data_IF_291893989443
#
_entry.id   IF_291893989443
#
_cell.length_a   1.000
_cell.length_b   1.000
_cell.length_c   1.000
_cell.angle_alpha   90.00
_cell.angle_beta   90.00
_cell.angle_gamma   90.00
#
_symmetry.space_group_name_H-M   'P 1'
#
loop_
_entity.id
_entity.type
_entity.pdbx_description
1 polymer ?
#
# COMPACT_ATOMS: atom_id res chain seq x y z
N UNK A 1 42.09 7.80 -9.62
CA UNK A 1 40.97 7.34 -10.11
C UNK A 1 40.36 6.42 -9.30
N UNK A 2 39.50 6.08 -8.44
CA UNK A 2 38.81 5.30 -7.31
C UNK A 2 37.40 4.96 -8.07
N UNK A 3 37.11 3.40 -8.51
CA UNK A 3 36.33 2.99 -8.90
C UNK A 3 34.91 3.50 -8.68
N UNK A 4 34.80 4.08 -6.94
CA UNK A 4 33.88 4.76 -5.94
C UNK A 4 33.44 6.01 -6.91
N UNK A 5 34.48 6.60 -7.67
CA UNK A 5 34.34 7.51 -8.84
C UNK A 5 33.70 7.41 -9.86
N UNK A 6 33.28 6.61 -10.28
CA UNK A 6 32.97 5.84 -12.06
C UNK A 6 31.79 4.97 -11.72
N UNK A 7 31.46 4.76 -10.20
CA UNK A 7 30.14 3.96 -10.15
C UNK A 7 30.06 3.78 -8.68
N UNK A 8 28.18 4.48 -8.70
CA UNK A 8 27.99 4.86 -7.54
C UNK A 8 26.73 4.09 -7.45
N UNK A 9 27.11 2.59 -6.18
CA UNK A 9 26.41 1.76 -5.81
C UNK A 9 26.10 2.36 -4.37
N UNK A 10 24.54 2.33 -4.05
CA UNK A 10 23.58 2.42 -3.28
C UNK A 10 23.90 0.91 -3.08
N UNK A 11 24.26 0.59 -1.98
CA UNK A 11 23.99 -0.79 -1.18
C UNK A 11 22.30 -1.47 -1.17
N UNK A 12 21.90 -2.53 -1.90
CA UNK A 12 20.67 -2.68 -1.80
C UNK A 12 20.53 -3.68 -0.56
N UNK A 13 19.36 -3.21 0.02
CA UNK A 13 18.74 -3.31 1.23
C UNK A 13 18.71 -5.06 1.40
N UNK A 14 19.46 -6.10 2.41
CA UNK A 14 18.75 -7.23 1.98
C UNK A 14 17.80 -7.49 2.48
N UNK A 15 16.37 -7.06 3.31
CA UNK A 15 15.15 -7.47 3.25
C UNK A 15 14.56 -6.17 3.63
N UNK A 16 13.79 -5.84 2.88
CA UNK A 16 12.39 -4.58 3.12
C UNK A 16 11.68 -5.16 3.49
N UNK A 17 11.34 -4.18 4.86
CA UNK A 17 10.12 -4.45 5.62
C UNK A 17 9.27 -3.30 5.21
N UNK A 18 7.83 -4.04 4.92
CA UNK A 18 6.68 -3.38 4.66
C UNK A 18 6.08 -2.11 5.63
N UNK A 19 5.90 -2.55 6.27
CA UNK A 19 6.11 -2.16 8.06
C UNK A 19 6.79 0.02 7.95
N UNK A 20 8.09 -0.11 7.98
CA UNK A 20 8.61 0.36 7.95
C UNK A 20 8.45 2.00 7.11
N UNK A 21 7.82 1.71 5.98
CA UNK A 21 6.98 2.96 5.24
C UNK A 21 6.69 3.15 5.50
N UNK A 22 5.72 3.16 6.70
CA UNK A 22 4.76 4.49 7.51
C UNK A 22 5.42 5.47 7.89
N UNK A 23 7.15 5.26 7.81
CA UNK A 23 7.63 6.70 8.12
C UNK A 23 8.53 7.22 7.09
N UNK A 24 8.26 8.21 7.18
CA UNK A 24 8.44 9.64 5.75
C UNK A 24 9.55 9.32 5.55
N UNK A 25 10.58 9.08 5.75
CA UNK A 25 12.41 9.09 5.09
C UNK A 25 12.57 7.88 4.54
N UNK A 26 11.83 6.59 5.15
CA UNK A 26 11.98 5.24 4.90
C UNK A 26 10.78 4.97 3.27
N UNK A 27 9.63 5.84 3.65
CA UNK A 27 8.82 5.87 2.62
C UNK A 27 9.19 6.27 1.41
N UNK A 28 10.07 7.54 1.22
CA UNK A 28 10.91 8.28 0.24
C UNK A 28 11.88 7.50 -0.27
N UNK A 29 12.42 6.99 0.44
CA UNK A 29 13.99 6.02 -0.17
C UNK A 29 13.24 4.88 -0.92
N UNK A 30 12.03 4.21 -0.26
CA UNK A 30 10.99 3.24 -1.42
C UNK A 30 11.46 3.77 -2.34
N UNK A 31 10.56 4.97 -2.18
CA UNK A 31 10.17 5.54 -3.76
C UNK A 31 11.43 6.10 -4.71
N UNK A 32 12.23 5.91 -4.23
CA UNK A 32 13.30 7.02 -5.44
C UNK A 32 14.48 6.29 -5.36
N UNK A 33 14.46 4.45 -4.90
CA UNK A 33 15.20 3.70 -4.77
C UNK A 33 15.10 2.30 -6.25
N UNK A 34 13.41 2.50 -6.22
CA UNK A 34 12.48 1.60 -7.15
C UNK A 34 12.94 1.71 -8.49
N UNK A 35 13.48 0.39 -9.03
CA UNK A 35 13.54 0.42 -10.66
C UNK A 35 12.22 0.10 -11.56
N UNK A 36 12.13 1.06 -12.16
CA UNK A 36 10.87 0.44 -12.81
C UNK A 36 10.80 0.15 -14.31
N UNK A 37 11.17 -0.99 -14.83
CA UNK A 37 11.05 -1.66 -16.52
C UNK A 37 9.91 -1.19 -16.91
N UNK A 38 10.06 -1.18 -17.93
CA UNK A 38 9.02 -0.99 -19.04
C UNK A 38 7.66 -1.43 -18.94
N UNK A 39 7.57 -2.75 -19.00
CA UNK A 39 6.37 -4.01 -18.88
C UNK A 39 6.00 -3.37 -17.67
N UNK A 40 6.78 -2.82 -16.42
CA UNK A 40 6.01 -2.75 -14.71
C UNK A 40 5.63 -1.48 -15.20
N UNK A 41 5.70 -0.34 -15.97
CA UNK A 41 5.32 0.67 -16.39
C UNK A 41 4.16 0.94 -16.64
N UNK A 42 3.79 -0.01 -17.57
CA UNK A 42 2.77 -0.30 -18.05
C UNK A 42 1.66 -0.89 -17.27
N UNK A 43 1.95 -1.91 -16.49
CA UNK A 43 1.23 -2.52 -15.42
C UNK A 43 0.82 -1.59 -14.46
N UNK A 44 1.70 -0.71 -14.06
CA UNK A 44 1.65 0.26 -12.86
C UNK A 44 0.34 1.63 -13.21
N UNK A 45 0.51 1.58 -14.44
CA UNK A 45 -0.07 2.68 -15.17
C UNK A 45 -1.54 2.15 -15.67
N UNK A 46 -1.70 1.24 -16.54
CA UNK A 46 -3.02 0.62 -16.63
C UNK A 46 -3.41 -0.24 -15.58
N UNK A 47 -3.29 -1.32 -14.70
CA UNK A 47 -3.83 -1.87 -14.37
C UNK A 47 -3.65 -1.70 -12.29
N UNK A 48 -2.45 -1.38 -12.15
CA UNK A 48 -2.24 -1.00 -10.79
C UNK A 48 -3.24 0.12 -10.26
N UNK A 49 -2.81 1.32 -11.04
CA UNK A 49 -3.32 2.76 -10.69
C UNK A 49 -4.82 3.14 -11.02
N UNK A 50 -5.33 2.18 -12.18
CA UNK A 50 -6.65 2.18 -12.83
C UNK A 50 -7.30 1.46 -11.06
N UNK A 51 -6.86 0.16 -11.24
CA UNK A 51 -8.01 -0.69 -10.30
C UNK A 51 -7.67 0.34 -8.37
N UNK A 52 -6.84 0.49 -8.20
CA UNK A 52 -7.00 1.41 -7.23
C UNK A 52 -7.82 2.83 -6.94
N UNK A 53 -7.30 3.37 -7.88
CA UNK A 53 -8.34 4.72 -7.85
C UNK A 53 -9.55 4.61 -7.24
N UNK A 54 -10.35 5.09 -6.93
CA UNK A 54 -11.96 5.67 -6.37
C UNK A 54 -12.48 6.74 -6.68
N UNK A 55 -12.23 7.70 -7.45
CA UNK A 55 -12.64 8.94 -8.24
C UNK A 55 -13.55 8.93 -9.11
N UNK A 56 -13.44 7.53 -10.12
CA UNK A 56 -14.35 7.06 -10.91
C UNK A 56 -14.89 6.28 -10.76
N UNK A 57 -16.45 5.84 -10.57
CA UNK A 57 -16.97 4.95 -10.21
C UNK A 57 -16.59 3.44 -11.59
N UNK A 58 -16.52 2.64 -11.14
CA UNK A 58 -15.85 1.40 -12.16
C UNK A 58 -16.04 0.09 -11.39
N UNK A 59 -15.82 -1.07 -12.23
CA UNK A 59 -15.66 -2.34 -11.31
C UNK A 59 -14.25 -2.63 -10.90
N UNK A 60 -13.89 -2.30 -10.06
CA UNK A 60 -12.28 -2.02 -9.59
C UNK A 60 -12.20 -3.61 -8.92
N UNK A 61 -10.95 -3.98 -9.07
CA UNK A 61 -10.80 -5.89 -8.53
C UNK A 61 -9.66 -5.61 -7.47
N UNK A 62 -9.51 -6.23 -6.88
CA UNK A 62 -8.18 -6.96 -5.89
C UNK A 62 -7.04 -7.18 -6.38
N UNK A 63 -5.92 -6.69 -5.98
CA UNK A 63 -4.72 -6.82 -6.81
C UNK A 63 -3.82 -8.13 -6.47
N UNK A 64 -3.30 -9.17 -6.62
CA UNK A 64 -2.48 -10.03 -6.33
C UNK A 64 -1.10 -10.01 -7.01
N UNK A 65 -0.07 -9.53 -6.14
CA UNK A 65 1.19 -9.19 -6.51
C UNK A 65 1.94 -10.95 -6.26
N UNK A 66 2.32 -11.49 -7.66
CA UNK A 66 3.03 -12.95 -7.65
C UNK A 66 4.51 -12.61 -8.26
N UNK A 67 5.47 -13.29 -7.42
CA UNK A 67 6.93 -13.38 -8.19
C UNK A 67 7.58 -13.98 -7.47
N UNK A 68 8.68 -14.64 -7.20
CA UNK A 68 10.09 -15.11 -7.08
C UNK A 68 10.60 -14.20 -5.63
N UNK A 69 11.10 -15.02 -4.83
CA UNK A 69 11.90 -14.78 -3.36
C UNK A 69 13.40 -13.37 -4.20
N UNK A 70 13.13 -12.44 -3.74
CA UNK A 70 14.38 -11.04 -4.29
C UNK A 70 13.84 -11.06 -5.25
N UNK A 71 12.05 -10.76 -5.84
CA UNK A 71 11.52 -10.10 -7.29
C UNK A 71 11.77 -8.22 -6.66
N UNK A 72 11.91 -8.19 -5.57
CA UNK A 72 11.13 -6.50 -5.35
C UNK A 72 9.62 -6.30 -4.94
N UNK A 73 8.55 -7.57 -5.07
CA UNK A 73 7.49 -7.16 -4.63
C UNK A 73 7.42 -6.78 -3.44
N UNK A 74 7.58 -6.60 -1.93
CA UNK A 74 7.75 -5.89 -0.60
C UNK A 74 7.91 -4.74 -1.13
N UNK A 75 9.15 -4.09 -2.29
CA UNK A 75 9.22 -2.85 -2.26
C UNK A 75 8.78 -2.44 -3.13
N UNK A 76 8.26 -2.59 -4.49
CA UNK A 76 6.81 -2.30 -4.83
C UNK A 76 5.23 -2.45 -3.74
N UNK A 77 5.20 -2.98 -2.94
CA UNK A 77 4.52 -2.82 -2.09
C UNK A 77 4.49 -1.18 -1.61
N UNK A 78 5.66 -1.80 -1.11
CA UNK A 78 6.01 0.10 -0.25
C UNK A 78 5.68 1.47 -0.79
N UNK A 79 6.11 0.81 -2.36
CA UNK A 79 6.31 2.52 -3.33
C UNK A 79 4.68 2.58 -3.87
N UNK A 80 4.30 1.62 -3.42
CA UNK A 80 2.38 1.90 -3.59
C UNK A 80 1.66 2.45 -2.62
N UNK A 81 2.07 1.74 -1.75
CA UNK A 81 1.71 2.41 -0.19
C UNK A 81 2.27 3.82 0.04
N UNK A 82 3.38 3.92 0.10
CA UNK A 82 3.87 5.37 0.10
C UNK A 82 3.05 6.72 -1.06
N UNK A 83 2.97 6.14 -2.15
CA UNK A 83 2.03 7.12 -2.60
C UNK A 83 1.13 7.36 -2.45
N UNK A 84 0.28 6.07 -2.47
CA UNK A 84 -0.88 6.38 -2.09
C UNK A 84 -1.24 7.12 -1.01
N UNK A 85 -0.40 7.55 0.22
CA UNK A 85 -0.31 7.99 1.53
C UNK A 85 0.05 9.34 1.04
N UNK A 86 1.19 9.85 0.32
CA UNK A 86 1.94 10.95 0.56
C UNK A 86 2.00 11.40 -1.42
N UNK A 87 1.14 12.52 -1.71
CA UNK A 87 1.19 12.91 -2.68
C UNK A 87 2.81 13.51 -3.31
N UNK A 88 3.49 14.12 -1.79
CA UNK A 88 4.59 14.78 -2.53
C UNK A 88 5.89 13.61 -2.84
N UNK A 89 5.41 12.38 -3.10
CA UNK A 89 6.40 11.27 -3.30
C UNK A 89 6.76 10.91 -4.30
N UNK A 90 5.15 11.74 -5.12
CA UNK A 90 5.16 11.00 -6.71
C UNK A 90 6.42 11.73 -7.96
N UNK A 91 6.66 12.88 -7.08
CA UNK A 91 8.15 13.52 -7.84
C UNK A 91 9.26 13.09 -7.64
N UNK A 92 9.84 11.93 -6.45
CA UNK A 92 10.80 10.82 -6.33
C UNK A 92 10.46 9.71 -7.97
N UNK A 93 9.55 9.25 -8.09
CA UNK A 93 9.13 8.13 -9.22
C UNK A 93 10.64 8.45 -10.45
N UNK A 94 11.13 7.67 -10.77
CA UNK A 94 12.15 7.86 -11.42
C UNK A 94 11.67 7.51 -13.04
N UNK A 95 10.63 7.47 -13.53
CA UNK A 95 9.59 7.06 -14.43
C UNK A 95 8.79 8.11 -14.96
N UNK A 96 8.73 8.83 -15.84
CA UNK A 96 7.53 10.10 -15.79
C UNK A 96 6.09 9.40 -16.14
N UNK A 97 5.62 8.86 -16.99
CA UNK A 97 5.01 7.96 -17.59
C UNK A 97 3.97 7.59 -16.31
N UNK A 98 4.74 6.86 -15.40
CA UNK A 98 4.23 6.46 -14.03
C UNK A 98 4.24 7.59 -13.45
N UNK A 99 4.92 8.42 -13.19
CA UNK A 99 4.38 9.83 -12.55
C UNK A 99 3.73 10.34 -12.70
N UNK A 100 3.69 10.36 -13.85
CA UNK A 100 1.81 11.11 -14.54
C UNK A 100 0.77 10.28 -13.63
N UNK A 101 0.65 9.11 -14.37
CA UNK A 101 -0.36 8.00 -13.75
C UNK A 101 -0.51 8.12 -12.05
N UNK A 102 0.59 8.19 -11.37
CA UNK A 102 0.32 7.70 -10.01
C UNK A 102 -0.60 9.01 -9.40
N UNK A 103 -0.92 10.25 -10.23
CA UNK A 103 -1.84 10.82 -9.89
C UNK A 103 -3.55 10.63 -9.32
N UNK A 104 -3.55 9.72 -9.99
CA UNK A 104 -4.77 8.87 -10.12
C UNK A 104 -4.71 8.11 -8.42
N UNK A 105 -4.00 7.86 -7.60
CA UNK A 105 -3.69 7.59 -6.33
C UNK A 105 -3.22 8.25 -5.27
N UNK A 106 -2.48 9.18 -6.17
CA UNK A 106 -1.36 9.97 -5.20
C UNK A 106 -2.12 10.53 -3.90
N UNK A 107 -1.47 10.49 -2.37
CA UNK A 107 -2.17 10.86 -1.11
C UNK A 107 -4.06 10.73 -0.95
N UNK A 108 -4.45 9.89 -1.90
CA UNK A 108 -5.76 9.70 -1.92
C UNK A 108 -6.14 8.79 -0.57
N UNK A 109 -5.28 8.46 0.04
CA UNK A 109 -5.35 6.98 1.17
C UNK A 109 -5.07 7.18 2.29
N UNK A 110 -5.36 6.17 2.96
CA UNK A 110 -4.93 5.83 4.31
C UNK A 110 -4.63 4.03 4.33
N UNK A 111 -3.18 3.99 4.61
CA UNK A 111 -2.93 2.69 4.07
C UNK A 111 -1.97 1.73 5.27
N UNK A 112 -3.09 0.65 5.42
CA UNK A 112 -2.75 0.08 6.41
C UNK A 112 -1.84 -1.50 6.14
N UNK A 113 -0.77 -1.02 6.60
CA UNK A 113 0.44 -2.12 5.92
C UNK A 113 0.30 -3.69 7.27
N UNK A 114 0.14 -4.24 7.01
CA UNK A 114 0.46 -5.80 7.44
C UNK A 114 1.19 -6.82 6.71
N UNK A 115 1.47 -7.76 8.12
CA UNK A 115 2.41 -9.04 7.58
C UNK A 115 1.80 -9.99 8.43
N UNK A 116 1.06 -11.62 7.41
CA UNK A 116 0.88 -12.29 8.23
C UNK A 116 2.24 -13.25 8.52
N UNK A 117 2.05 -13.39 10.12
CA UNK A 117 3.20 -14.16 10.29
C UNK A 117 2.79 -16.02 10.43
N UNK A 118 3.58 -16.45 11.10
CA UNK A 118 3.10 -17.71 11.63
C UNK A 118 2.21 -17.70 12.37
N UNK A 119 0.87 -18.93 12.40
CA UNK A 119 -0.28 -18.43 13.24
C UNK A 119 -1.12 -19.58 12.46
N UNK A 120 -2.27 -20.30 13.33
CA UNK A 120 -3.51 -20.83 13.47
C UNK A 120 -4.46 -20.41 13.44
N UNK A 121 -4.82 -18.73 13.34
CA UNK A 121 -5.76 -17.98 13.30
C UNK A 121 -6.12 -18.12 11.95
N UNK A 122 -7.66 -18.37 12.12
CA UNK A 122 -8.09 -17.75 10.72
C UNK A 122 -7.93 -17.06 9.47
N UNK A 123 -8.26 -16.14 8.30
CA UNK A 123 -7.06 -15.37 7.67
C UNK A 123 -8.35 -14.32 8.66
N UNK A 124 -10.06 -14.43 8.46
CA UNK A 124 -11.06 -13.57 8.86
C UNK A 124 -10.49 -12.94 9.89
N UNK A 125 -9.79 -13.28 11.28
CA UNK A 125 -9.37 -12.83 12.29
C UNK A 125 -8.35 -12.25 12.42
N UNK A 126 -7.19 -12.93 11.71
CA UNK A 126 -5.95 -11.59 11.41
C UNK A 126 -6.38 -10.37 10.66
N UNK A 127 -6.97 -10.77 9.49
CA UNK A 127 -7.48 -9.04 8.61
C UNK A 127 -8.23 -8.04 9.95
N UNK A 128 -8.91 -8.69 10.31
CA UNK A 128 -10.26 -7.95 11.76
C UNK A 128 -9.13 -7.41 12.64
N UNK A 129 -8.21 -8.24 13.24
CA UNK A 129 -7.37 -7.46 14.11
C UNK A 129 -6.97 -6.50 13.77
N UNK A 130 -5.79 -7.12 12.34
CA UNK A 130 -4.82 -6.12 12.00
C UNK A 130 -5.68 -4.58 11.76
N UNK A 131 -7.26 -4.66 11.56
CA UNK A 131 -8.25 -3.67 11.33
C UNK A 131 -8.22 -2.91 12.03
N UNK A 132 -8.85 -3.46 13.45
CA UNK A 132 -9.14 -2.81 14.27
C UNK A 132 -7.70 -2.10 14.83
N UNK A 133 -6.62 -2.73 15.29
CA UNK A 133 -5.35 -2.17 15.84
C UNK A 133 -5.03 -1.07 15.13
N UNK A 134 -5.01 -0.60 13.81
CA UNK A 134 -4.93 0.36 12.89
C UNK A 134 -5.83 1.42 12.65
N UNK A 135 -6.87 0.74 12.69
CA UNK A 135 -7.56 2.20 12.99
C UNK A 135 -7.77 2.99 14.04
N UNK A 136 -7.47 2.10 14.91
CA UNK A 136 -6.99 2.70 16.05
C UNK A 136 -6.18 3.61 16.40
N UNK A 137 -4.57 3.42 15.79
CA UNK A 137 -3.91 4.12 15.57
C UNK A 137 -3.86 5.28 14.87
N UNK A 138 -5.41 5.27 13.70
CA UNK A 138 -5.63 6.59 13.28
C UNK A 138 -7.33 7.70 13.77
N UNK A 139 -7.23 7.10 15.16
CA UNK A 139 -8.37 7.48 15.90
C UNK A 139 -9.93 7.02 15.98
N UNK A 140 -9.92 5.84 14.81
CA UNK A 140 -11.61 5.50 14.71
C UNK A 140 -11.41 4.19 15.57
N UNK A 141 -12.10 3.90 16.63
CA UNK A 141 -12.35 2.70 17.08
C UNK A 141 -13.53 1.80 17.09
N UNK A 142 -13.45 0.92 16.90
CA UNK A 142 -14.17 0.03 16.22
C UNK A 142 -14.38 -1.80 16.29
N UNK A 143 -15.03 -2.34 16.97
CA UNK A 143 -15.06 -3.63 17.29
C UNK A 143 -15.67 -4.45 16.42
N UNK A 144 -14.81 -5.26 16.05
CA UNK A 144 -15.81 -6.52 15.07
C UNK A 144 -15.92 -7.94 15.95
N UNK A 145 -17.46 -8.06 15.64
CA UNK A 145 -18.15 -9.18 16.54
C UNK A 145 -17.03 -10.74 15.84
N UNK A 146 -17.36 -11.88 16.74
CA UNK A 146 -16.67 -12.47 16.70
C UNK A 146 -17.24 -13.66 15.67
N UNK A 147 -16.72 -14.93 14.77
CA UNK A 147 -17.19 -15.24 13.65
C UNK A 147 -18.68 -16.08 14.21
N UNK A 148 -18.90 -16.73 15.18
CA UNK A 148 -20.23 -17.20 15.79
C UNK A 148 -21.32 -16.31 15.82
N UNK A 149 -21.06 -14.74 15.93
CA UNK A 149 -22.21 -13.73 16.06
C UNK A 149 -22.67 -13.22 15.10
N UNK A 150 -21.75 -13.50 13.47
CA UNK A 150 -22.15 -12.90 12.07
C UNK A 150 -22.40 -14.28 11.26
N UNK A 151 -23.24 -13.68 10.07
CA UNK A 151 -23.40 -14.59 9.37
C UNK A 151 -22.62 -14.01 7.83
N UNK A 152 -22.33 -12.64 8.06
CA UNK A 152 -20.92 -12.62 7.05
C UNK A 152 -20.66 -11.24 7.44
N UNK A 153 -19.46 -10.50 6.74
CA UNK A 153 -18.73 -9.88 7.13
C UNK A 153 -19.43 -8.71 6.26
N UNK A 154 -20.36 -8.52 5.65
CA UNK A 154 -20.18 -7.59 4.71
C UNK A 154 -20.72 -5.89 5.66
N UNK A 155 -22.25 -6.34 6.53
CA UNK A 155 -22.81 -5.33 7.18
C UNK A 155 -21.78 -4.52 8.60
N UNK A 156 -20.56 -5.27 8.82
CA UNK A 156 -20.05 -4.86 10.06
C UNK A 156 -18.87 -4.18 9.35
N UNK A 157 -18.22 -4.42 7.99
CA UNK A 157 -17.01 -3.50 7.24
C UNK A 157 -17.84 -2.46 6.84
N UNK A 158 -19.00 -2.34 6.10
CA UNK A 158 -20.20 -0.98 5.86
C UNK A 158 -20.20 0.13 6.89
N UNK A 159 -20.57 -0.38 8.63
CA UNK A 159 -19.94 0.13 9.32
C UNK A 159 -19.08 0.89 9.89
N UNK A 160 -17.80 -0.14 9.71
CA UNK A 160 -16.71 0.01 9.94
C UNK A 160 -16.42 1.26 9.31
N UNK A 161 -16.34 1.33 7.23
CA UNK A 161 -16.05 2.35 6.23
C UNK A 161 -16.59 3.57 7.10
N UNK A 162 -18.37 3.44 7.11
CA UNK A 162 -19.13 4.42 7.68
C UNK A 162 -18.74 5.63 9.07
N UNK A 163 -18.14 4.76 9.71
CA UNK A 163 -16.96 5.45 10.80
C UNK A 163 -15.61 6.39 9.84
N UNK A 164 -15.14 5.31 8.99
CA UNK A 164 -14.09 6.21 8.52
C UNK A 164 -14.14 6.93 7.70
N UNK A 165 -15.04 7.37 6.91
CA UNK A 165 -15.73 8.23 5.44
C UNK A 165 -16.18 8.95 6.84
N UNK A 166 -16.88 9.00 7.32
CA UNK A 166 -17.21 10.37 8.43
C UNK A 166 -15.79 11.42 8.59
N UNK A 167 -14.23 10.48 9.09
CA UNK A 167 -13.10 11.07 9.73
C UNK A 167 -12.29 11.39 8.34
N UNK A 168 -12.44 10.59 7.51
CA UNK A 168 -11.66 10.91 6.24
C UNK A 168 -12.45 10.89 4.80
N UNK A 169 -13.84 12.25 4.71
CA UNK A 169 -14.44 11.68 3.68
C UNK A 169 -13.58 11.84 2.19
N UNK A 170 -12.60 12.45 1.94
CA UNK A 170 -12.05 12.71 0.71
C UNK A 170 -10.74 11.29 0.53
N UNK A 171 -10.79 10.20 1.89
CA UNK A 171 -9.65 9.41 1.28
C UNK A 171 -10.52 7.58 1.18
N UNK A 172 -9.59 6.68 0.61
CA UNK A 172 -10.11 5.93 0.73
C UNK A 172 -8.85 4.83 1.59
N UNK A 173 -9.56 3.86 2.22
CA UNK A 173 -8.73 3.05 2.85
C UNK A 173 -7.97 1.81 1.74
N UNK A 174 -6.98 1.79 2.42
CA UNK A 174 -5.78 0.90 1.24
C UNK A 174 -4.91 -0.47 2.71
#
# INVERSE_FOLDING_TARGET
MRYSELIQFEPLESVMQLKDTKKKERARDFVSTYVISKPMSDNLSKVVFTNLRFDTPGDNKGLFIVGNYGTGKSHLMGVLASIAENAELTETLTDESVKESATQIAGKFKVIRSEIGATEMPLRDIVLSELKTELSEIGIEFDFPSIDKVTNNKETLNEMMSLFCEKYPDKGLL
#
